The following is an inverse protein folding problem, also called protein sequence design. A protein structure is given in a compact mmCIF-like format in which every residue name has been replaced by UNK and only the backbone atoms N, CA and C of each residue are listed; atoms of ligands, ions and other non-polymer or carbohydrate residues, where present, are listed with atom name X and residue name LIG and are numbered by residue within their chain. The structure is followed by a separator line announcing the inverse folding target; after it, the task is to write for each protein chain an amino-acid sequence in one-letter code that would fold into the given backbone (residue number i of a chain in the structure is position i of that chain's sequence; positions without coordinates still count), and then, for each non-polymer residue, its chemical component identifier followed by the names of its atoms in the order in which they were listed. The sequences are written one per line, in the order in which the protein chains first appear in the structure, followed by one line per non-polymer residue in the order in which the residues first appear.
data_IF_673406183048
#
_entry.id   IF_673406183048
#
_cell.length_a   1.000
_cell.length_b   1.000
_cell.length_c   1.000
_cell.angle_alpha   90.00
_cell.angle_beta   90.00
_cell.angle_gamma   90.00
#
_symmetry.space_group_name_H-M   'P 1'
#
loop_
_entity.id
_entity.type
_entity.pdbx_description
1 polymer ?
#
# COMPACT_ATOMS: atom_id res chain seq x y z
N UNK A 1 14.34 7.23 17.88
CA UNK A 1 13.02 6.64 18.38
C UNK A 1 12.79 6.39 19.75
N UNK A 2 12.23 6.99 20.09
CA UNK A 2 11.78 6.71 21.96
C UNK A 2 10.87 5.31 21.50
N UNK A 3 10.84 4.59 22.97
CA UNK A 3 9.70 3.66 22.90
C UNK A 3 8.11 4.04 22.58
N UNK A 4 7.55 3.89 21.16
CA UNK A 4 6.59 4.69 20.65
C UNK A 4 7.18 4.84 19.32
N UNK A 5 8.53 5.17 19.00
CA UNK A 5 8.71 5.32 17.89
C UNK A 5 9.31 4.07 16.54
N UNK A 6 9.29 2.77 17.18
CA UNK A 6 9.33 2.14 15.87
C UNK A 6 7.29 1.52 16.09
N UNK A 7 6.47 2.26 17.01
CA UNK A 7 5.11 1.27 16.30
C UNK A 7 5.08 2.03 15.13
N UNK A 8 3.87 0.90 14.55
CA UNK A 8 3.30 -0.17 14.97
C UNK A 8 4.25 -1.57 15.14
N UNK A 9 5.52 -0.79 15.06
CA UNK A 9 6.58 -2.65 15.40
C UNK A 9 6.57 -3.26 16.24
N UNK A 10 6.38 -4.64 16.86
CA UNK A 10 6.33 -4.94 17.72
C UNK A 10 7.36 -6.65 17.92
N UNK A 11 7.22 -7.12 18.92
CA UNK A 11 8.83 -7.78 19.30
C UNK A 11 8.09 -9.27 18.74
N UNK A 12 8.39 -10.75 18.44
CA UNK A 12 8.06 -11.88 17.87
C UNK A 12 9.30 -12.68 18.31
N UNK A 13 8.58 -14.18 19.00
CA UNK A 13 9.44 -14.44 20.19
C UNK A 13 9.79 -14.08 21.32
N UNK A 14 11.45 -14.51 21.14
CA UNK A 14 12.61 -13.86 22.26
C UNK A 14 12.55 -12.38 22.24
N UNK A 15 12.87 -12.16 20.73
CA UNK A 15 13.13 -10.78 20.38
C UNK A 15 13.08 -9.50 21.05
N UNK A 16 14.14 -8.87 21.25
CA UNK A 16 13.52 -7.28 21.72
C UNK A 16 13.71 -6.16 20.76
N UNK A 17 12.87 -5.03 20.80
CA UNK A 17 13.48 -3.86 19.54
C UNK A 17 14.05 -2.74 20.52
N UNK A 18 14.72 -2.16 20.14
CA UNK A 18 15.15 -0.53 20.94
C UNK A 18 15.67 0.10 19.68
N UNK A 19 16.32 1.31 19.91
CA UNK A 19 15.91 2.33 19.18
C UNK A 19 17.49 3.03 19.15
N UNK A 20 18.01 2.99 18.16
CA UNK A 20 19.22 3.51 17.84
C UNK A 20 20.03 4.66 16.85
N UNK A 21 21.07 5.60 16.96
CA UNK A 21 21.26 6.61 16.64
C UNK A 21 22.23 6.14 15.52
N UNK A 22 21.63 5.09 14.09
CA UNK A 22 22.01 4.75 13.24
C UNK A 22 21.06 4.20 12.33
N UNK A 23 20.68 5.34 11.25
CA UNK A 23 19.48 5.49 10.48
C UNK A 23 20.26 5.00 9.07
N UNK A 24 18.85 4.92 8.02
CA UNK A 24 19.33 4.58 7.00
C UNK A 24 19.04 5.56 6.19
N UNK A 25 19.71 5.64 4.68
CA UNK A 25 18.49 7.13 3.75
C UNK A 25 18.79 8.43 4.70
N UNK A 26 19.58 8.72 5.36
CA UNK A 26 19.61 10.26 5.72
C UNK A 26 18.85 9.99 6.93
N UNK A 27 18.07 8.89 7.23
CA UNK A 27 17.22 8.99 8.79
C UNK A 27 18.45 8.81 9.79
N UNK A 28 18.03 9.94 11.19
CA UNK A 28 18.87 9.61 12.14
C UNK A 28 19.15 7.80 12.63
N UNK A 29 17.79 7.27 13.33
CA UNK A 29 17.73 6.59 14.04
C UNK A 29 17.02 4.92 13.54
N UNK A 30 17.32 3.95 13.36
CA UNK A 30 16.61 2.83 13.13
C UNK A 30 15.71 2.01 14.72
N UNK A 31 15.15 0.83 14.12
CA UNK A 31 14.90 -0.14 15.02
C UNK A 31 16.15 -1.38 15.21
N UNK A 32 16.57 -1.43 16.21
CA UNK A 32 17.24 -2.51 16.46
C UNK A 32 16.73 -3.82 17.03
N UNK A 33 16.67 -5.00 16.72
CA UNK A 33 16.22 -6.05 16.89
C UNK A 33 17.47 -7.27 17.29
N UNK A 34 17.28 -7.37 18.71
CA UNK A 34 18.20 -7.92 19.47
C UNK A 34 17.46 -9.63 20.30
N UNK A 35 18.63 -10.31 21.04
CA UNK A 35 18.23 -10.82 21.77
C UNK A 35 17.47 -12.03 21.37
N UNK A 36 17.69 -12.42 20.47
CA UNK A 36 16.64 -13.57 19.49
C UNK A 36 17.69 -14.96 20.15
N UNK A 37 16.54 -15.84 20.26
CA UNK A 37 17.36 -17.07 20.36
C UNK A 37 16.94 -18.20 19.29
N UNK A 38 16.31 -17.86 18.78
CA UNK A 38 15.99 -18.77 17.14
C UNK A 38 15.85 -18.16 15.89
N UNK A 39 15.78 -18.71 15.24
CA UNK A 39 15.49 -18.31 13.58
C UNK A 39 14.53 -17.06 13.33
N UNK A 40 13.02 -18.09 13.59
CA UNK A 40 12.41 -17.31 13.42
C UNK A 40 11.70 -16.29 14.63
N UNK A 41 12.46 -15.94 15.60
CA UNK A 41 12.29 -14.87 16.35
C UNK A 41 12.51 -13.10 15.48
N UNK A 42 11.97 -12.49 15.79
CA UNK A 42 11.99 -11.49 14.80
C UNK A 42 11.65 -10.33 15.52
N UNK A 43 11.13 -9.32 14.21
CA UNK A 43 9.95 -8.36 14.41
C UNK A 43 8.48 -8.30 13.78
N UNK A 44 7.40 -7.87 13.91
CA UNK A 44 6.71 -7.81 13.54
C UNK A 44 5.42 -6.36 13.10
N UNK A 45 4.58 -6.73 11.87
CA UNK A 45 3.74 -5.08 12.06
C UNK A 45 2.84 -6.02 11.95
N UNK A 46 1.55 -5.87 12.71
CA UNK A 46 0.34 -5.92 12.57
C UNK A 46 -0.43 -5.30 10.94
N UNK A 47 -0.75 -5.67 10.45
CA UNK A 47 -1.38 -5.03 9.07
C UNK A 47 -2.70 -4.94 8.80
N UNK A 48 -3.47 -5.80 9.46
CA UNK A 48 -5.09 -6.39 9.94
C UNK A 48 -5.92 -5.27 9.15
N UNK A 49 -5.65 -3.57 9.84
CA UNK A 49 -6.59 -3.00 9.42
C UNK A 49 -6.26 -2.35 8.26
N UNK A 50 -4.86 -1.81 7.34
CA UNK A 50 -4.17 -1.60 6.70
C UNK A 50 -4.23 -2.48 5.01
N UNK A 51 -4.85 -3.46 5.32
CA UNK A 51 -4.96 -4.75 3.75
C UNK A 51 -6.42 -4.92 3.67
N UNK A 52 -6.78 -5.36 2.67
CA UNK A 52 -8.15 -6.40 2.15
C UNK A 52 -7.59 -6.96 1.49
N UNK A 53 -8.36 -8.20 1.49
CA UNK A 53 -8.15 -9.29 0.85
C UNK A 53 -8.11 -9.40 -0.61
N UNK A 54 -7.32 -10.23 -1.64
CA UNK A 54 -6.99 -10.53 -2.46
C UNK A 54 -6.26 -9.08 -3.44
N UNK A 55 -5.89 -7.98 -2.90
CA UNK A 55 -5.16 -7.03 -2.95
C UNK A 55 -3.63 -7.45 -2.75
N UNK A 56 -3.07 -6.99 -3.51
CA UNK A 56 -1.51 -6.54 -3.83
C UNK A 56 -1.00 -5.11 -3.06
N UNK A 57 0.14 -5.46 -2.06
CA UNK A 57 0.58 -4.54 -1.46
C UNK A 57 2.32 -4.57 -1.73
N UNK A 58 2.98 -3.10 -2.20
CA UNK A 58 4.07 -3.17 -2.49
C UNK A 58 4.95 -2.57 -0.97
N UNK A 59 5.68 -4.14 -0.87
CA UNK A 59 6.51 -3.15 0.59
C UNK A 59 8.40 -2.49 0.23
N UNK A 60 7.93 -1.35 0.99
CA UNK A 60 9.75 -1.61 1.05
C UNK A 60 10.53 -1.24 2.63
N UNK A 61 11.51 -1.26 2.38
CA UNK A 61 12.28 -1.07 4.05
C UNK A 61 13.34 -1.16 3.86
N UNK A 62 14.45 -0.76 4.57
CA UNK A 62 15.97 -0.91 4.67
C UNK A 62 16.23 -1.76 6.02
N UNK A 63 17.44 -2.53 5.78
CA UNK A 63 18.00 -3.50 6.52
C UNK A 63 19.39 -3.52 7.13
N UNK A 64 19.62 -3.95 7.39
CA UNK A 64 21.11 -3.99 8.11
C UNK A 64 21.68 -5.00 8.81
N UNK A 65 22.56 -5.52 8.97
CA UNK A 65 23.12 -6.91 9.80
C UNK A 65 24.76 -6.56 10.19
N UNK A 66 25.62 -6.94 11.24
CA UNK A 66 26.83 -6.44 11.43
C UNK A 66 27.18 -7.93 11.99
N UNK A 67 27.05 -9.26 11.66
CA UNK A 67 27.91 -10.14 11.73
C UNK A 67 29.32 -10.59 11.44
N UNK A 68 29.83 -10.03 10.41
CA UNK A 68 30.82 -10.01 10.18
C UNK A 68 31.26 -10.80 8.51
N UNK A 69 29.99 -11.29 7.92
CA UNK A 69 29.70 -11.90 6.45
C UNK A 69 28.34 -11.55 6.39
N UNK A 70 28.07 -11.74 4.83
CA UNK A 70 26.65 -11.76 4.41
C UNK A 70 25.60 -12.55 4.73
N UNK A 71 24.44 -12.08 4.96
CA UNK A 71 23.77 -13.18 5.87
C UNK A 71 21.96 -12.69 4.86
N UNK A 72 21.44 -13.48 5.16
CA UNK A 72 19.80 -13.49 4.49
C UNK A 72 19.23 -13.49 6.00
N UNK A 73 17.90 -12.42 5.25
CA UNK A 73 17.13 -11.93 6.20
C UNK A 73 15.71 -12.54 5.62
N UNK A 74 14.71 -13.05 6.19
CA UNK A 74 13.42 -13.13 5.42
C UNK A 74 12.09 -12.42 5.64
N UNK A 75 11.30 -11.82 5.34
CA UNK A 75 10.23 -10.99 5.19
C UNK A 75 9.05 -12.11 4.95
N UNK A 76 8.09 -12.26 5.83
CA UNK A 76 7.10 -13.55 5.78
C UNK A 76 5.71 -12.71 5.94
N UNK A 77 4.53 -13.39 6.11
CA UNK A 77 3.31 -13.18 6.57
C UNK A 77 2.99 -14.37 7.40
N UNK A 78 2.13 -14.08 8.03
CA UNK A 78 1.38 -14.97 9.50
C UNK A 78 0.07 -14.46 9.20
N UNK A 79 -1.40 -15.32 8.87
CA UNK A 79 -2.57 -15.22 8.88
C UNK A 79 -3.59 -16.73 9.66
N UNK A 80 -4.61 -16.78 9.54
CA UNK A 80 -5.21 -17.62 9.52
C UNK A 80 -6.43 -17.64 8.86
N UNK A 81 -6.19 -18.85 8.08
CA UNK A 81 -7.14 -19.60 6.95
C UNK A 81 -8.29 -19.50 7.12
N UNK A 82 -9.26 -19.79 6.66
CA UNK A 82 -10.67 -20.14 5.89
C UNK A 82 -10.56 -21.61 6.82
N UNK A 83 -9.49 -22.46 6.89
CA UNK A 83 -9.77 -23.60 7.51
C UNK A 83 -9.34 -23.46 9.22
N UNK A 84 -9.48 -21.93 9.85
CA UNK A 84 -9.11 -22.32 11.14
C UNK A 84 -7.14 -22.39 11.38
N UNK A 85 -6.42 -22.53 10.28
CA UNK A 85 -4.97 -22.95 10.36
C UNK A 85 -4.30 -21.44 10.41
N UNK A 86 -3.23 -21.49 11.13
CA UNK A 86 -2.12 -20.71 11.29
C UNK A 86 -1.28 -21.06 9.61
N UNK A 87 -1.03 -19.68 8.91
CA UNK A 87 -0.20 -20.02 7.77
C UNK A 87 0.66 -19.24 8.02
N UNK A 88 1.81 -19.42 7.46
CA UNK A 88 3.23 -18.47 7.56
C UNK A 88 3.85 -18.85 6.03
N UNK A 89 3.87 -17.62 5.23
CA UNK A 89 3.65 -17.48 4.26
C UNK A 89 5.12 -16.80 3.59
N UNK A 90 6.63 -17.01 2.96
CA UNK A 90 7.25 -15.92 2.84
C UNK A 90 6.44 -15.35 1.59
N UNK A 91 6.91 -13.95 1.88
CA UNK A 91 6.76 -12.81 0.94
C UNK A 91 8.37 -12.51 0.60
N UNK A 92 9.25 -12.55 0.74
CA UNK A 92 10.71 -12.35 0.15
C UNK A 92 11.66 -12.77 1.09
N UNK A 93 13.13 -13.30 0.49
CA UNK A 93 14.36 -12.90 1.13
C UNK A 93 15.27 -12.45 0.61
N UNK A 94 16.36 -11.75 1.60
CA UNK A 94 16.92 -10.37 1.16
C UNK A 94 18.26 -11.24 1.65
N UNK A 95 19.52 -10.98 0.96
CA UNK A 95 20.83 -10.64 1.17
C UNK A 95 21.03 -9.47 1.55
N UNK A 96 21.51 -9.37 2.86
CA UNK A 96 22.60 -8.30 3.70
C UNK A 96 23.82 -8.64 3.71
N UNK A 97 24.29 -7.14 2.76
CA UNK A 97 26.10 -7.09 3.28
C UNK A 97 25.95 -6.82 4.39
N UNK A 98 27.01 -7.22 4.62
CA UNK A 98 27.65 -7.42 6.22
C UNK A 98 28.08 -5.26 6.57
N UNK A 99 27.66 -5.28 7.58
CA UNK A 99 27.26 -3.93 7.99
C UNK A 99 27.06 -2.69 7.22
N UNK A 100 26.19 -3.00 6.42
CA UNK A 100 25.54 -2.22 5.03
C UNK A 100 24.20 -1.80 4.85
N UNK A 101 23.23 -0.69 5.07
CA UNK A 101 22.44 -0.85 4.63
C UNK A 101 21.79 -0.93 3.28
N UNK A 102 20.90 -2.02 3.37
CA UNK A 102 20.13 -2.33 2.16
C UNK A 102 18.74 -2.61 1.58
N UNK A 103 18.25 -1.41 0.64
CA UNK A 103 17.25 -1.30 0.33
C UNK A 103 16.45 -2.41 -0.21
N UNK A 104 15.40 -2.93 0.59
CA UNK A 104 14.60 -4.19 0.05
C UNK A 104 13.06 -3.69 -0.64
N UNK A 105 12.55 -4.37 -1.66
CA UNK A 105 11.68 -3.99 -2.27
C UNK A 105 10.69 -5.46 -2.55
N UNK A 106 9.63 -5.58 -2.41
CA UNK A 106 8.86 -6.65 -2.14
C UNK A 106 7.17 -6.48 -2.42
N UNK A 107 6.26 -7.59 -3.03
CA UNK A 107 5.19 -7.30 -3.38
C UNK A 107 4.43 -8.22 -2.59
N UNK A 108 3.49 -7.94 -1.73
CA UNK A 108 2.71 -8.52 -1.49
C UNK A 108 1.30 -8.88 -1.65
N UNK A 109 0.50 -10.33 -1.91
CA UNK A 109 -0.94 -10.55 -2.37
C UNK A 109 -1.58 -11.03 -1.33
N UNK A 110 -2.50 -10.48 -0.72
CA UNK A 110 -3.42 -10.73 0.69
C UNK A 110 -4.17 -11.87 0.26
N UNK A 111 -4.28 -13.16 1.03
CA UNK A 111 -4.71 -13.98 0.98
C UNK A 111 -6.46 -13.86 1.87
N UNK A 112 -7.48 -14.93 1.45
CA UNK A 112 -8.23 -15.07 2.16
C UNK A 112 -7.69 -15.13 3.48
N UNK A 113 -8.39 -14.59 4.90
CA UNK A 113 -8.04 -14.93 5.79
C UNK A 113 -9.10 -14.86 6.90
N UNK A 114 -8.76 -14.73 8.22
CA UNK A 114 -9.98 -14.59 9.33
C UNK A 114 -9.28 -13.41 10.80
N UNK A 115 -9.16 -13.10 11.04
CA UNK A 115 -8.98 -11.66 11.84
C UNK A 115 -7.23 -11.25 11.94
N UNK A 116 -6.57 -11.58 12.42
CA UNK A 116 -4.82 -10.47 12.18
C UNK A 116 -4.51 -11.18 11.19
N UNK A 117 -3.75 -10.20 10.34
CA UNK A 117 -2.58 -10.84 9.15
C UNK A 117 -1.68 -10.34 9.89
N UNK A 118 -0.26 -10.25 10.11
CA UNK A 118 1.06 -9.77 10.52
C UNK A 118 2.12 -10.20 9.45
N UNK A 119 2.75 -8.42 9.13
CA UNK A 119 3.89 -9.23 7.89
C UNK A 119 5.56 -9.35 9.16
N UNK A 120 6.13 -10.01 9.22
CA UNK A 120 6.91 -10.51 9.67
C UNK A 120 8.40 -10.37 9.49
N UNK A 121 9.45 -9.44 10.24
CA UNK A 121 11.08 -9.75 9.30
C UNK A 121 11.89 -11.31 10.69
N UNK A 122 12.30 -12.08 9.88
CA UNK A 122 13.44 -13.05 10.59
C UNK A 122 14.73 -13.12 10.11
N UNK A 123 15.15 -14.33 10.25
CA UNK A 123 16.16 -15.24 9.32
C UNK A 123 15.67 -16.29 8.95
N UNK A 124 16.46 -17.03 7.96
CA UNK A 124 15.71 -17.61 6.83
C UNK A 124 15.83 -18.80 7.80
N UNK A 125 14.10 -19.13 7.55
CA UNK A 125 13.62 -20.61 8.29
C UNK A 125 14.01 -21.79 8.41
N UNK A 126 14.35 -22.52 9.78
CA UNK A 126 15.55 -23.50 10.02
C UNK A 126 17.43 -23.40 9.77
N UNK A 127 17.69 -22.27 9.43
CA UNK A 127 18.62 -22.18 8.99
C UNK A 127 19.28 -21.76 10.71
N UNK A 128 18.95 -21.81 11.90
CA UNK A 128 19.38 -21.64 12.85
C UNK A 128 20.67 -20.44 13.07
N UNK A 129 20.27 -19.31 13.05
CA UNK A 129 20.94 -17.91 12.79
C UNK A 129 19.94 -17.44 13.09
N UNK A 130 20.43 -16.69 14.64
CA UNK A 130 20.15 -15.52 15.25
C UNK A 130 20.52 -14.29 15.71
N UNK A 131 20.64 -14.26 14.15
CA UNK A 131 21.72 -12.82 14.12
C UNK A 131 20.38 -11.62 14.69
N UNK A 132 21.11 -10.79 15.17
CA UNK A 132 21.12 -8.92 15.55
C UNK A 132 20.36 -8.66 13.77
N UNK A 133 19.52 -7.76 13.74
CA UNK A 133 19.35 -6.66 12.72
C UNK A 133 18.76 -5.89 12.78
N UNK A 134 19.05 -4.53 11.90
CA UNK A 134 18.15 -3.08 11.90
C UNK A 134 16.99 -3.10 10.90
N UNK A 135 16.13 -2.49 11.08
CA UNK A 135 15.02 -2.13 10.27
C UNK A 135 14.71 -0.44 10.24
N UNK A 136 14.64 -0.13 9.33
CA UNK A 136 14.66 1.52 8.47
C UNK A 136 13.49 1.45 7.66
N UNK A 137 12.68 3.12 7.74
CA UNK A 137 11.79 3.26 6.55
C UNK A 137 10.73 2.01 5.90
N UNK A 138 10.09 1.43 6.92
CA UNK A 138 9.50 0.51 6.41
C UNK A 138 7.86 0.99 6.07
N UNK A 139 7.77 0.82 4.94
CA UNK A 139 6.39 1.26 4.02
C UNK A 139 5.44 0.83 3.35
N UNK A 140 4.45 0.49 3.15
CA UNK A 140 3.57 -0.57 2.30
C UNK A 140 2.67 0.21 1.91
N UNK A 141 2.64 -0.09 0.56
CA UNK A 141 1.40 1.14 -0.13
C UNK A 141 0.66 -0.02 -1.21
N UNK A 142 -0.37 0.10 -1.05
CA UNK A 142 -1.22 -1.07 -2.15
C UNK A 142 -1.19 -0.61 -3.28
N UNK A 143 -0.34 -1.70 -3.98
CA UNK A 143 -0.35 -1.52 -5.54
C UNK A 143 -1.84 -1.61 -5.66
N UNK A 144 -2.34 -0.36 -6.77
CA UNK A 144 -3.35 -0.64 -7.18
C UNK A 144 -4.03 -1.81 -7.74
N UNK A 145 -5.30 -2.10 -7.51
CA UNK A 145 -5.74 -2.74 -8.92
C UNK A 145 -5.98 -2.36 -10.04
N UNK A 146 -4.63 -2.84 -11.42
CA UNK A 146 -5.38 -3.04 -12.32
C UNK A 146 -6.74 -3.38 -12.51
N UNK A 147 -8.04 -2.02 -12.85
CA UNK A 147 -9.25 -2.69 -12.26
C UNK A 147 -9.23 -4.32 -12.91
N UNK A 148 -10.07 -5.01 -12.25
CA UNK A 148 -10.10 -6.90 -12.50
C UNK A 148 -11.19 -6.74 -13.61
N UNK A 149 -10.31 -7.25 -15.14
CA UNK A 149 -11.11 -7.69 -16.03
C UNK A 149 -12.55 -8.35 -15.82
N UNK A 150 -12.69 -8.96 -14.76
CA UNK A 150 -14.07 -9.74 -14.41
C UNK A 150 -14.70 -9.06 -13.68
N UNK A 151 -14.43 -7.73 -12.80
CA UNK A 151 -15.41 -7.45 -11.94
C UNK A 151 -16.72 -6.88 -12.19
N UNK A 152 -17.11 -6.65 -14.01
CA UNK A 152 -17.67 -6.27 -14.57
C UNK A 152 -18.24 -4.72 -13.98
N UNK A 153 -17.24 -3.99 -13.05
CA UNK A 153 -17.09 -2.61 -13.36
C UNK A 153 -16.13 -1.70 -13.96
N UNK A 154 -16.67 -0.45 -14.65
CA UNK A 154 -16.07 -0.16 -15.85
C UNK A 154 -14.81 0.24 -15.77
N UNK A 155 -13.77 -0.03 -16.49
CA UNK A 155 -12.42 0.33 -16.35
C UNK A 155 -12.09 2.26 -15.90
N UNK A 156 -12.10 2.48 -14.83
CA UNK A 156 -12.05 3.88 -14.13
C UNK A 156 -10.41 4.46 -14.32
N UNK A 157 -10.20 3.35 -15.30
CA UNK A 157 -8.39 3.98 -15.23
C UNK A 157 -8.42 4.84 -16.63
N UNK A 158 -9.16 4.64 -17.54
CA UNK A 158 -9.98 5.34 -19.06
C UNK A 158 -9.68 6.85 -18.68
N UNK A 159 -8.61 7.42 -19.34
CA UNK A 159 -8.93 8.69 -19.53
C UNK A 159 -7.70 9.95 -18.51
N UNK A 160 -7.46 8.69 -17.47
CA UNK A 160 -6.29 9.52 -16.58
C UNK A 160 -5.13 9.55 -17.67
N UNK A 161 -4.31 10.60 -16.97
CA UNK A 161 -2.89 10.95 -17.80
C UNK A 161 -1.95 10.51 -16.78
N UNK A 162 -1.42 9.58 -17.13
CA UNK A 162 -0.54 8.85 -16.64
C UNK A 162 1.11 9.63 -16.85
N UNK A 163 1.85 9.51 -15.24
CA UNK A 163 3.38 10.34 -15.70
C UNK A 163 3.39 11.52 -16.33
N UNK A 164 2.39 12.87 -15.88
CA UNK A 164 2.45 13.99 -16.42
C UNK A 164 1.78 14.92 -15.08
N UNK A 165 2.65 15.79 -15.22
CA UNK A 165 2.43 16.82 -14.03
C UNK A 165 1.76 18.00 -15.00
N UNK A 166 0.67 18.46 -14.26
CA UNK A 166 -0.37 19.25 -14.77
C UNK A 166 -1.95 18.69 -15.55
N UNK A 167 -2.44 20.00 -15.78
CA UNK A 167 -3.78 19.56 -16.65
C UNK A 167 -4.26 19.30 -18.20
N UNK A 168 -4.99 18.67 -18.61
CA UNK A 168 -6.18 17.68 -17.47
C UNK A 168 -5.25 16.85 -17.10
N UNK A 169 -5.79 16.09 -15.64
CA UNK A 169 -5.07 15.17 -14.78
C UNK A 169 -6.11 13.94 -15.80
N UNK A 170 -7.24 14.23 -15.94
CA UNK A 170 -8.72 13.10 -16.40
C UNK A 170 -8.93 13.62 -17.77
N UNK A 171 -9.12 12.70 -18.64
CA UNK A 171 -9.83 13.59 -20.39
C UNK A 171 -10.93 12.79 -20.68
N UNK A 172 -11.15 11.74 -19.37
CA UNK A 172 -12.81 10.90 -20.48
C UNK A 172 -14.03 11.39 -19.36
N UNK A 173 -13.79 12.65 -19.14
CA UNK A 173 -15.43 13.39 -18.69
C UNK A 173 -15.24 14.50 -18.11
N UNK A 174 -15.94 15.53 -17.69
CA UNK A 174 -16.04 16.86 -17.69
C UNK A 174 -16.33 16.49 -16.18
N UNK A 175 -15.45 17.48 -15.25
CA UNK A 175 -15.84 17.37 -14.03
C UNK A 175 -15.64 19.03 -12.91
N UNK A 176 -16.11 19.24 -12.44
CA UNK A 176 -15.97 21.14 -12.06
C UNK A 176 -15.41 20.63 -10.08
N UNK A 177 -15.45 21.94 -9.86
CA UNK A 177 -15.56 22.23 -8.60
C UNK A 177 -14.63 21.39 -7.29
N UNK A 178 -13.23 21.46 -8.14
CA UNK A 178 -12.33 20.25 -7.30
C UNK A 178 -12.16 21.18 -6.03
N UNK A 179 -12.26 19.75 -5.10
CA UNK A 179 -11.77 19.96 -3.51
C UNK A 179 -10.39 18.96 -3.13
N UNK A 180 -9.57 19.50 -2.61
CA UNK A 180 -8.44 17.94 -2.48
C UNK A 180 -8.12 18.40 -0.91
N UNK A 181 -7.83 16.99 -0.71
CA UNK A 181 -7.74 17.09 1.15
C UNK A 181 -5.95 15.82 0.76
N UNK A 182 -5.75 15.71 2.04
CA UNK A 182 -4.37 14.96 2.18
C UNK A 182 -4.80 13.92 3.53
N UNK A 183 -5.25 13.27 3.21
CA UNK A 183 -5.33 11.92 4.06
C UNK A 183 -4.22 10.75 4.34
N UNK A 184 -3.37 10.14 4.89
CA UNK A 184 -2.50 9.23 5.50
C UNK A 184 -1.66 9.38 4.18
N UNK A 185 -1.00 10.14 4.19
CA UNK A 185 0.53 10.82 2.92
C UNK A 185 -0.19 10.90 1.40
N UNK A 186 -1.53 10.54 0.98
CA UNK A 186 -2.38 10.24 -0.40
C UNK A 186 -3.64 11.88 -0.32
N UNK A 187 -3.16 12.50 -1.73
CA UNK A 187 -4.20 13.14 -2.20
C UNK A 187 -5.15 13.06 -2.58
N UNK A 188 -6.27 13.80 -2.37
CA UNK A 188 -7.30 13.24 -2.64
C UNK A 188 -7.92 14.32 -3.40
N UNK A 189 -9.09 14.47 -4.70
CA UNK A 189 -9.72 15.42 -5.29
C UNK A 189 -10.98 14.64 -5.25
N UNK A 190 -11.69 15.56 -4.94
CA UNK A 190 -13.22 15.78 -5.14
C UNK A 190 -13.67 16.20 -5.91
N UNK A 191 -14.11 16.07 -6.97
CA UNK A 191 -14.85 16.64 -7.92
C UNK A 191 -16.40 16.16 -8.38
N UNK A 192 -17.43 17.51 -8.97
CA UNK A 192 -18.46 17.09 -9.93
C UNK A 192 -18.26 16.43 -10.67
N UNK A 193 -19.44 15.31 -10.44
CA UNK A 193 -19.84 14.22 -11.51
C UNK A 193 -20.58 14.54 -12.69
N UNK A 194 -20.01 15.99 -13.79
CA UNK A 194 -20.72 16.65 -14.58
C UNK A 194 -21.01 15.25 -15.83
N UNK A 195 -21.81 15.64 -15.91
CA UNK A 195 -23.03 14.87 -17.32
C UNK A 195 -22.99 12.98 -16.94
N UNK A 196 -22.93 12.90 -15.62
CA UNK A 196 -23.53 11.75 -14.96
C UNK A 196 -24.56 11.46 -14.79
N UNK A 197 -25.62 10.84 -15.43
CA UNK A 197 -26.98 9.77 -14.89
C UNK A 197 -27.17 8.90 -14.73
N UNK A 198 -27.66 8.60 -13.78
CA UNK A 198 -28.16 6.99 -13.33
C UNK A 198 -29.58 6.52 -13.74
N UNK A 199 -28.86 5.26 -14.20
CA UNK A 199 -29.88 4.29 -15.39
C UNK A 199 -30.52 3.82 -14.01
N UNK A 200 -31.77 3.43 -14.92
CA UNK A 200 -33.24 2.74 -14.39
C UNK A 200 -32.81 1.57 -13.17
N UNK A 201 -31.90 1.05 -12.90
CA UNK A 201 -30.86 -0.20 -12.67
C UNK A 201 -30.28 0.56 -11.44
N UNK A 202 -29.70 1.78 -11.22
CA UNK A 202 -29.07 2.42 -10.16
C UNK A 202 -27.39 2.50 -10.47
N UNK A 203 -26.77 1.66 -11.89
CA UNK A 203 -25.85 1.66 -12.36
C UNK A 203 -25.56 3.19 -12.93
N UNK A 204 -24.18 3.70 -13.11
CA UNK A 204 -24.06 5.05 -14.16
C UNK A 204 -24.34 4.94 -15.18
N UNK A 205 -24.20 5.89 -15.79
CA UNK A 205 -24.06 6.20 -17.13
C UNK A 205 -23.43 7.44 -17.26
N UNK A 206 -22.38 7.32 -18.14
CA UNK A 206 -21.36 7.55 -18.41
C UNK A 206 -21.40 8.05 -19.68
N UNK A 207 -22.51 8.25 -20.58
CA UNK A 207 -22.71 8.56 -21.84
C UNK A 207 -23.28 10.26 -21.61
N UNK A 208 -23.18 11.32 -22.11
CA UNK A 208 -22.88 12.34 -22.42
C UNK A 208 -24.15 12.05 -23.39
N UNK A 209 -24.88 13.39 -23.50
CA UNK A 209 -26.03 13.80 -24.34
C UNK A 209 -25.19 14.67 -24.88
N UNK A 210 -25.52 14.94 -26.46
CA UNK A 210 -25.32 15.80 -27.66
C UNK A 210 -26.35 16.18 -28.08
N UNK A 211 -26.04 17.86 -28.38
CA UNK A 211 -26.63 18.73 -29.23
C UNK A 211 -26.91 18.14 -30.72
N UNK A 212 -27.88 18.52 -31.57
CA UNK A 212 -27.95 18.20 -33.28
C UNK A 212 -26.22 18.92 -33.19
N UNK A 213 -25.70 19.84 -32.80
CA UNK A 213 -24.53 20.48 -33.39
C UNK A 213 -23.02 19.58 -32.79
N UNK A 214 -23.73 18.39 -32.22
CA UNK A 214 -22.45 17.90 -31.13
C UNK A 214 -21.95 18.64 -30.49
N UNK A 215 -22.43 19.00 -29.51
CA UNK A 215 -21.69 19.88 -28.42
C UNK A 215 -22.66 18.83 -27.05
N UNK A 216 -21.83 18.34 -26.05
CA UNK A 216 -22.36 18.42 -25.14
C UNK A 216 -23.72 19.01 -24.83
N UNK A 217 -24.74 19.10 -24.58
CA UNK A 217 -25.95 19.23 -24.01
C UNK A 217 -25.80 19.58 -22.76
N UNK A 218 -26.12 21.14 -22.18
CA UNK A 218 -26.23 21.82 -20.83
C UNK A 218 -26.40 21.11 -20.03
N UNK A 219 -25.51 20.67 -18.98
CA UNK A 219 -25.62 19.82 -17.56
C UNK A 219 -26.36 20.84 -17.15
N UNK A 220 -28.02 20.75 -16.41
CA UNK A 220 -28.35 21.31 -15.06
C UNK A 220 -27.75 20.89 -14.12
N UNK A 221 -27.38 21.59 -12.77
CA UNK A 221 -27.04 21.37 -11.48
C UNK A 221 -28.19 20.44 -10.99
N UNK A 222 -29.13 19.90 -11.02
CA UNK A 222 -30.05 18.92 -11.17
C UNK A 222 -29.77 17.69 -11.74
N UNK A 223 -28.60 17.65 -13.06
CA UNK A 223 -28.42 16.41 -13.01
C UNK A 223 -26.85 15.93 -12.63
N UNK A 224 -26.31 16.87 -11.34
CA UNK A 224 -25.01 16.61 -10.74
C UNK A 224 -25.14 15.84 -9.95
N UNK A 225 -25.21 14.19 -9.93
CA UNK A 225 -25.64 13.43 -8.57
C UNK A 225 -24.88 12.22 -7.99
N UNK A 226 -23.39 12.82 -8.53
CA UNK A 226 -21.85 12.20 -8.34
C UNK A 226 -21.54 12.86 -8.24
N UNK A 227 -20.00 12.65 -6.93
CA UNK A 227 -19.00 13.42 -6.47
C UNK A 227 -17.93 12.13 -6.99
N UNK A 228 -17.19 12.59 -8.13
CA UNK A 228 -15.94 11.96 -8.32
C UNK A 228 -14.63 11.60 -7.63
N UNK A 229 -13.97 10.75 -7.41
CA UNK A 229 -12.96 10.89 -6.29
C UNK A 229 -11.91 10.55 -6.99
N UNK A 230 -10.58 10.74 -7.12
CA UNK A 230 -9.10 10.81 -7.90
C UNK A 230 -8.68 10.45 -6.38
N UNK A 231 -6.88 9.91 -6.66
CA UNK A 231 -6.23 9.85 -5.58
C UNK A 231 -4.87 10.02 -6.18
N UNK A 232 -3.61 10.25 -5.10
CA UNK A 232 -2.09 10.02 -5.75
C UNK A 232 -1.72 10.24 -4.46
N UNK A 233 -0.58 9.36 -4.98
CA UNK A 233 0.63 9.30 -3.68
C UNK A 233 1.69 10.17 -4.15
N UNK A 234 2.05 10.66 -5.19
CA UNK A 234 2.82 11.83 -5.71
C UNK A 234 2.91 12.98 -6.60
N UNK A 235 0.93 12.90 -6.74
CA UNK A 235 0.64 14.03 -7.89
C UNK A 235 0.94 13.74 -8.96
N UNK A 236 1.86 13.20 -9.43
CA UNK A 236 1.90 12.51 -10.40
C UNK A 236 1.17 11.51 -11.76
N UNK A 237 0.68 10.28 -10.95
CA UNK A 237 0.19 9.62 -11.15
C UNK A 237 -1.09 9.02 -10.09
N UNK A 238 -1.99 9.24 -11.20
CA UNK A 238 -3.63 9.32 -10.80
C UNK A 238 -4.15 8.20 -10.58
N UNK A 239 -5.10 8.33 -9.54
CA UNK A 239 -5.98 6.48 -9.92
C UNK A 239 -7.41 7.62 -9.62
N UNK A 240 -8.57 6.79 -10.44
CA UNK A 240 -9.89 7.02 -10.26
C UNK A 240 -10.54 6.18 -9.06
N UNK A 241 -10.90 6.67 -8.01
CA UNK A 241 -11.49 5.80 -6.81
C UNK A 241 -12.88 5.81 -6.78
N UNK A 242 -13.84 6.10 -8.01
CA UNK A 242 -14.78 6.37 -8.86
C UNK A 242 -15.88 7.50 -8.06
N UNK A 243 -17.11 6.65 -7.76
CA UNK A 243 -17.84 7.93 -7.62
C UNK A 243 -18.56 7.70 -5.63
N UNK A 244 -19.14 8.72 -5.12
CA UNK A 244 -19.61 8.66 -3.96
C UNK A 244 -21.15 9.25 -4.70
#
# INVERSE_FOLDING_TARGET
MEKGEYEPMASRGSASISVVDDGANNTKKSAKVTGRTDDWHGASIDVSSLVETDNEYAISFYAKQETGKDQKLDLSMQYVGDDGSTHYDPITAVELLDSTWTKCEATMKVPEHTGTILIYWQSVYKSKNNMDFYLDEVTMTGVGKTADENSGLPDLSTGLVKGKIGNPIMTSRLTADPWAMEYNGRVYIYTTGDGTSVNADGSLNYDYEYDSTGQIKDNSFAQVKTINVLSSDDMVNWRNEGYI
#
